data_IF_040458447475
#
_entry.id   IF_040458447475
#
_cell.length_a   1.000
_cell.length_b   1.000
_cell.length_c   1.000
_cell.angle_alpha   90.00
_cell.angle_beta   90.00
_cell.angle_gamma   90.00
#
_symmetry.space_group_name_H-M   'P 1'
#
loop_
_entity.id
_entity.type
_entity.pdbx_description
1 polymer ?
#
# COMPACT_ATOMS: atom_id res chain seq x y z
N UNK A 1 1.41 0.85 7.61
CA UNK A 1 0.28 1.44 7.42
C UNK A 1 -0.40 2.78 8.69
N UNK A 2 -1.09 2.03 9.63
CA UNK A 2 -1.16 3.30 10.88
C UNK A 2 0.23 4.71 11.23
N UNK A 3 1.36 3.88 10.99
CA UNK A 3 2.08 5.12 11.29
C UNK A 3 2.95 5.95 10.36
N UNK A 4 2.84 4.81 8.91
CA UNK A 4 2.61 5.91 7.79
C UNK A 4 1.40 7.21 7.49
N UNK A 5 0.61 6.53 7.87
CA UNK A 5 -0.61 8.04 7.44
C UNK A 5 -0.54 8.75 8.87
N UNK A 6 -0.23 8.44 10.01
CA UNK A 6 -0.19 9.08 11.18
C UNK A 6 1.17 10.20 10.64
N UNK A 7 2.32 10.04 10.37
CA UNK A 7 3.27 11.07 9.46
C UNK A 7 2.78 11.82 8.63
N UNK A 8 1.89 11.96 8.09
CA UNK A 8 1.08 12.04 6.86
C UNK A 8 0.50 13.05 7.30
N UNK A 9 -0.30 12.51 8.19
CA UNK A 9 -1.86 13.16 8.53
C UNK A 9 -1.74 13.93 9.98
N UNK A 10 -0.95 13.66 10.72
CA UNK A 10 -1.30 14.20 11.84
C UNK A 10 -0.05 15.09 11.98
N UNK A 11 -0.64 16.76 11.91
CA UNK A 11 -0.16 18.26 12.13
C UNK A 11 -0.08 18.40 13.80
N UNK A 12 -1.06 18.27 13.78
CA UNK A 12 -1.11 18.97 15.69
C UNK A 12 -1.88 17.65 16.05
N UNK A 13 -1.15 16.88 17.00
CA UNK A 13 -2.44 16.33 18.21
C UNK A 13 -3.45 16.90 19.28
N UNK A 14 -4.52 16.88 19.12
CA UNK A 14 -5.43 17.08 20.00
C UNK A 14 -6.28 16.11 20.69
N UNK A 15 -6.89 16.47 21.27
CA UNK A 15 -8.32 15.34 22.23
C UNK A 15 -9.49 15.08 21.20
N UNK A 16 -9.61 15.62 20.08
CA UNK A 16 -9.85 15.11 18.43
C UNK A 16 -9.27 15.47 17.41
N UNK A 17 -9.40 14.44 16.71
CA UNK A 17 -9.42 14.82 15.25
C UNK A 17 -10.46 15.82 14.46
N UNK A 18 -9.63 16.85 13.79
CA UNK A 18 -10.08 17.92 13.01
C UNK A 18 -10.47 17.46 11.48
N UNK A 19 -11.37 17.67 11.23
CA UNK A 19 -12.19 17.18 10.16
C UNK A 19 -10.89 17.36 8.65
N UNK A 20 -10.19 18.16 8.31
CA UNK A 20 -8.61 18.06 7.78
C UNK A 20 -8.09 16.37 8.16
N UNK A 21 -7.35 16.30 9.68
CA UNK A 21 -6.49 15.04 9.38
C UNK A 21 -7.59 13.63 9.31
N UNK A 22 -9.25 13.71 9.75
CA UNK A 22 -10.30 12.96 9.63
C UNK A 22 -10.56 12.50 8.18
N UNK A 23 -10.54 13.40 7.33
CA UNK A 23 -10.18 13.22 5.83
C UNK A 23 -8.91 12.54 5.01
N UNK A 24 -7.84 13.46 5.74
CA UNK A 24 -6.76 13.06 5.36
C UNK A 24 -6.23 11.34 5.79
N UNK A 25 -6.95 10.56 6.80
CA UNK A 25 -6.87 9.24 7.23
C UNK A 25 -7.47 8.37 6.31
N UNK A 26 -8.36 8.95 5.87
CA UNK A 26 -9.64 7.92 5.08
C UNK A 26 -8.61 7.82 3.96
N UNK A 27 -8.49 9.18 3.27
CA UNK A 27 -7.38 9.46 2.20
C UNK A 27 -6.88 8.26 1.89
N UNK A 28 -5.69 8.53 2.70
CA UNK A 28 -4.48 7.90 3.12
C UNK A 28 -4.66 6.55 2.51
N UNK A 29 -5.30 5.95 3.99
CA UNK A 29 -6.13 4.31 3.92
C UNK A 29 -6.39 3.69 2.51
N UNK A 30 -7.12 4.72 1.98
CA UNK A 30 -8.19 4.29 0.31
C UNK A 30 -6.73 4.21 -0.34
N UNK A 31 -5.70 4.67 -0.29
CA UNK A 31 -4.32 5.10 -1.55
C UNK A 31 -3.98 4.05 -1.55
N UNK A 32 -3.22 3.91 -0.26
CA UNK A 32 -2.62 2.78 0.47
C UNK A 32 -3.19 1.28 0.04
N UNK A 33 -4.15 1.01 0.15
CA UNK A 33 -4.87 -0.15 -0.43
C UNK A 33 -4.67 0.11 -2.16
N UNK A 34 -5.38 1.05 -2.61
CA UNK A 34 -5.18 0.92 -4.07
C UNK A 34 -4.04 0.85 -4.82
N UNK A 35 -2.99 1.36 -3.73
CA UNK A 35 -1.92 1.03 -4.23
C UNK A 35 -1.41 -0.29 -4.39
N UNK A 36 -1.57 -1.38 -3.11
CA UNK A 36 -1.15 -2.48 -2.82
C UNK A 36 -1.90 -2.96 -3.78
N UNK A 37 -2.67 -3.15 -4.15
CA UNK A 37 -3.38 -3.90 -4.62
C UNK A 37 -3.66 -4.20 -6.17
N UNK A 38 -2.90 -2.41 -6.86
CA UNK A 38 -2.10 -2.60 -7.77
C UNK A 38 -0.21 -3.15 -8.01
N UNK A 39 -0.09 -2.82 -7.04
CA UNK A 39 1.28 -3.81 -7.16
C UNK A 39 0.79 -5.39 -7.19
N UNK A 40 0.35 -5.79 -6.19
CA UNK A 40 0.02 -7.28 -6.41
C UNK A 40 -0.56 -7.75 -7.64
N UNK A 41 -1.27 -7.26 -8.29
CA UNK A 41 -2.09 -7.70 -9.39
C UNK A 41 -0.74 -7.67 -10.51
N UNK A 42 -0.04 -6.45 -10.47
CA UNK A 42 0.95 -5.99 -11.67
C UNK A 42 2.43 -7.44 -11.61
N UNK A 43 2.70 -8.00 -10.07
CA UNK A 43 3.63 -9.27 -9.53
C UNK A 43 2.70 -10.31 -10.12
N UNK A 44 1.21 -10.42 -10.37
CA UNK A 44 1.07 -11.82 -10.17
C UNK A 44 1.15 -11.78 -11.93
N UNK A 45 0.88 -10.89 -12.63
CA UNK A 45 0.79 -10.88 -14.13
C UNK A 45 1.84 -11.49 -14.42
N UNK A 46 2.86 -10.58 -13.69
CA UNK A 46 4.68 -10.73 -14.08
C UNK A 46 4.98 -12.52 -13.91
N UNK A 47 4.34 -12.85 -12.76
CA UNK A 47 4.67 -14.39 -13.04
C UNK A 47 4.12 -15.36 -13.76
N UNK A 48 2.78 -14.97 -14.01
CA UNK A 48 1.99 -15.62 -15.37
C UNK A 48 2.77 -15.11 -16.39
N UNK A 49 3.23 -14.51 -16.78
CA UNK A 49 3.92 -14.32 -17.72
C UNK A 49 5.56 -15.08 -17.86
N UNK A 50 6.00 -15.12 -16.99
CA UNK A 50 7.22 -16.16 -16.89
C UNK A 50 6.94 -17.35 -17.43
N UNK A 51 7.75 -17.86 -18.60
CA UNK A 51 8.04 -19.11 -19.36
C UNK A 51 8.52 -20.23 -18.14
N UNK A 52 8.30 -21.26 -17.94
CA UNK A 52 9.09 -22.24 -16.76
C UNK A 52 10.48 -21.70 -17.50
N UNK A 53 11.01 -21.13 -16.58
CA UNK A 53 12.67 -20.87 -16.64
C UNK A 53 13.72 -21.36 -15.22
N UNK A 54 12.84 -22.29 -14.40
CA UNK A 54 12.69 -22.54 -13.02
C UNK A 54 13.08 -23.92 -13.40
N UNK A 55 13.53 -24.98 -14.23
CA UNK A 55 13.76 -26.69 -14.63
C UNK A 55 15.47 -26.20 -14.68
N UNK A 56 16.06 -25.77 -13.95
CA UNK A 56 17.28 -25.14 -14.27
C UNK A 56 17.84 -25.07 -12.71
N UNK A 57 17.87 -25.88 -11.58
CA UNK A 57 18.28 -25.78 -10.31
C UNK A 57 18.42 -27.41 -10.48
N UNK A 58 18.55 -28.13 -11.53
CA UNK A 58 19.11 -29.07 -10.97
C UNK A 58 20.89 -29.76 -11.56
N UNK A 59 21.37 -29.16 -10.57
CA UNK A 59 22.67 -29.73 -9.79
C UNK A 59 22.41 -29.34 -8.47
#
# INVERSE_FOLDING_TARGET
MTELCWEKCMDKPGPKLDSRAEACFVNCVERFIDTSQFILNRLEQTQKSKPVFSESLSD
#
